data_IF_140258576182
#
_entry.id   IF_140258576182
#
_cell.length_a   1.000
_cell.length_b   1.000
_cell.length_c   1.000
_cell.angle_alpha   90.00
_cell.angle_beta   90.00
_cell.angle_gamma   90.00
#
_symmetry.space_group_name_H-M   'P 1'
#
loop_
_entity.id
_entity.type
_entity.pdbx_description
1 polymer ?
#
# COMPACT_ATOMS: atom_id res chain seq x y z
N UNK A 1 17.72 -8.06 6.94
CA UNK A 1 18.07 -7.58 5.64
C UNK A 1 16.50 -6.74 5.69
N UNK A 2 16.98 -5.74 4.99
CA UNK A 2 15.88 -4.41 4.41
C UNK A 2 15.45 -5.02 2.89
N UNK A 3 14.18 -5.99 3.00
CA UNK A 3 13.64 -6.77 1.94
C UNK A 3 12.20 -5.51 1.61
N UNK A 4 12.24 -4.78 0.47
CA UNK A 4 11.42 -4.00 -0.08
C UNK A 4 10.17 -5.33 -0.45
N UNK A 5 9.78 -6.49 -0.56
CA UNK A 5 9.33 -7.25 -0.55
C UNK A 5 8.72 -7.75 0.68
N UNK A 6 8.69 -7.42 1.57
CA UNK A 6 8.66 -8.28 2.79
C UNK A 6 6.89 -8.19 3.45
N UNK A 7 6.37 -6.94 2.65
CA UNK A 7 5.31 -7.10 2.57
C UNK A 7 4.20 -7.66 1.93
N UNK A 8 3.03 -7.92 2.63
CA UNK A 8 1.88 -9.08 1.56
C UNK A 8 1.22 -8.02 0.11
N UNK A 9 1.61 -8.98 -0.24
CA UNK A 9 0.89 -8.50 -2.13
C UNK A 9 -0.76 -8.56 -2.02
N UNK A 10 -1.20 -7.11 -2.15
CA UNK A 10 -2.71 -7.22 -1.98
C UNK A 10 -3.34 -7.43 -3.30
N UNK A 11 -4.50 -7.61 -3.56
CA UNK A 11 -5.62 -8.70 -4.60
C UNK A 11 -6.83 -7.86 -5.13
N UNK A 12 -7.11 -8.21 -5.84
CA UNK A 12 -8.62 -7.85 -6.54
C UNK A 12 -8.22 -6.35 -7.03
N UNK A 13 -9.05 -5.09 -6.45
CA UNK A 13 -8.81 -3.94 -6.93
C UNK A 13 -7.49 -3.29 -6.40
N UNK A 14 -6.65 -4.06 -5.42
CA UNK A 14 -5.65 -3.59 -4.84
C UNK A 14 -4.32 -4.29 -5.29
N UNK A 15 -4.77 -5.08 -6.40
CA UNK A 15 -3.35 -5.74 -6.75
C UNK A 15 -2.70 -4.71 -7.64
N UNK A 16 -0.76 -5.19 -7.42
CA UNK A 16 0.17 -4.19 -7.43
C UNK A 16 0.36 -3.57 -6.42
N UNK A 17 -0.21 -3.41 -5.28
CA UNK A 17 0.23 -2.93 -3.89
C UNK A 17 0.92 -3.76 -3.21
N UNK A 18 1.74 -3.37 -1.72
CA UNK A 18 1.61 -4.22 -1.08
C UNK A 18 1.38 -3.73 0.60
N UNK A 19 1.23 -4.36 1.47
CA UNK A 19 0.74 -3.91 2.87
C UNK A 19 1.83 -4.79 3.72
N UNK A 20 2.20 -3.33 4.49
CA UNK A 20 3.35 -3.74 5.75
C UNK A 20 2.51 -3.11 6.80
N UNK A 21 2.45 -4.62 7.90
CA UNK A 21 2.22 -4.32 9.26
C UNK A 21 3.29 -3.31 10.07
N UNK A 22 2.86 -2.79 10.62
CA UNK A 22 3.12 -1.80 12.10
C UNK A 22 2.43 -1.52 13.19
N UNK A 23 2.68 -2.38 14.14
CA UNK A 23 1.61 -2.51 15.34
C UNK A 23 -0.02 -2.50 15.36
N UNK A 24 -0.34 -1.66 14.96
CA UNK A 24 -1.90 -1.38 14.94
C UNK A 24 -2.32 -0.87 13.43
N UNK A 25 -0.94 -0.47 12.73
CA UNK A 25 -0.97 -0.20 11.37
C UNK A 25 -1.09 -0.67 10.23
N UNK A 26 -1.08 -0.35 8.92
CA UNK A 26 -0.58 -0.91 8.12
C UNK A 26 -0.33 0.34 7.15
N UNK A 27 1.22 -0.25 6.10
CA UNK A 27 1.48 1.01 5.30
C UNK A 27 1.17 0.36 4.18
N UNK A 28 0.80 0.93 3.25
CA UNK A 28 0.07 1.10 2.14
C UNK A 28 1.49 1.20 0.65
N UNK A 29 1.92 0.43 0.24
CA UNK A 29 3.37 1.08 -0.52
C UNK A 29 3.26 0.14 -1.84
N UNK A 30 3.98 0.34 -3.06
CA UNK A 30 4.83 -0.36 -3.78
C UNK A 30 6.14 -0.17 -4.32
N UNK A 31 6.68 -1.11 -4.64
CA UNK A 31 8.54 -1.12 -5.04
C UNK A 31 8.23 -0.54 -6.62
N UNK A 32 9.07 0.01 -6.96
CA UNK A 32 9.13 0.84 -8.06
C UNK A 32 10.91 0.20 -8.25
N UNK A 33 11.12 -1.16 -9.33
CA UNK A 33 12.12 -1.96 -9.57
C UNK A 33 13.68 -1.04 -10.11
N UNK A 34 13.03 -0.03 -10.86
CA UNK A 34 13.98 0.53 -11.95
C UNK A 34 14.50 1.56 -11.12
N UNK A 35 13.95 2.34 -10.21
CA UNK A 35 14.64 3.53 -9.20
C UNK A 35 15.05 2.73 -8.30
N UNK A 36 14.89 1.59 -7.48
CA UNK A 36 15.23 1.11 -6.32
C UNK A 36 14.63 1.56 -5.19
N UNK A 37 13.05 2.02 -5.15
CA UNK A 37 12.52 3.08 -4.50
C UNK A 37 11.48 2.03 -4.26
N UNK A 38 10.62 2.65 -2.72
CA UNK A 38 9.48 2.45 -2.29
C UNK A 38 8.57 3.49 -2.02
N UNK A 39 7.34 3.40 -2.72
CA UNK A 39 6.53 4.82 -2.90
C UNK A 39 5.39 4.53 -1.46
N UNK A 40 5.32 4.88 -1.02
CA UNK A 40 4.22 5.03 0.22
C UNK A 40 3.10 5.76 -0.12
N UNK A 41 2.36 5.24 0.19
CA UNK A 41 0.67 5.36 -0.63
C UNK A 41 -0.24 5.54 0.11
N UNK A 42 -0.09 5.45 1.57
CA UNK A 42 -0.94 5.61 2.25
C UNK A 42 -0.59 4.22 3.99
N UNK A 43 -0.81 5.17 5.44
CA UNK A 43 -0.66 4.85 6.25
C UNK A 43 -2.15 4.63 7.03
N UNK A 44 -2.67 3.97 7.81
CA UNK A 44 -3.57 3.99 8.20
C UNK A 44 -3.86 2.47 9.59
N UNK A 45 -5.00 2.91 10.11
CA UNK A 45 -5.06 2.06 11.12
C UNK A 45 -5.86 0.55 10.73
N UNK A 46 -5.80 -0.49 11.12
CA UNK A 46 -5.58 -1.75 10.27
C UNK A 46 -7.72 -2.12 9.92
N UNK A 47 -8.24 -1.33 10.48
CA UNK A 47 -9.64 -1.26 10.86
C UNK A 47 -10.34 -1.06 8.99
N UNK A 48 -9.70 0.15 8.63
CA UNK A 48 -9.95 0.74 7.50
C UNK A 48 -9.36 0.92 6.36
N UNK A 49 -8.00 0.70 6.67
CA UNK A 49 -6.46 1.21 6.04
C UNK A 49 -6.97 0.96 4.49
N UNK A 50 -7.83 -0.40 4.25
CA UNK A 50 -7.73 -0.93 2.60
C UNK A 50 -8.73 0.09 1.89
N UNK A 51 -9.83 -0.02 2.87
CA UNK A 51 -11.04 1.06 1.76
C UNK A 51 -10.96 2.60 2.24
N UNK A 52 -10.13 2.78 2.96
CA UNK A 52 -9.70 4.14 2.95
C UNK A 52 -8.63 4.76 1.76
N UNK A 53 -8.01 3.49 1.31
CA UNK A 53 -7.20 3.75 0.26
C UNK A 53 -7.42 3.28 -1.21
N UNK A 54 -8.73 2.84 -1.18
CA UNK A 54 -9.65 2.59 -1.97
C UNK A 54 -10.84 3.51 -2.56
N UNK A 55 -10.85 4.48 -1.62
CA UNK A 55 -12.02 5.34 -1.76
C UNK A 55 -10.44 6.48 -2.10
N UNK A 56 -9.75 6.55 -1.46
CA UNK A 56 -8.13 7.79 -2.28
C UNK A 56 -7.96 7.16 -3.57
N UNK A 57 -8.09 6.06 -4.09
CA UNK A 57 -7.51 5.58 -5.25
C UNK A 57 -8.88 5.72 -6.66
N UNK A 58 -9.78 5.72 -6.01
CA UNK A 58 -11.30 6.28 -7.20
C UNK A 58 -11.36 8.07 -7.00
N UNK A 59 -11.11 8.40 -6.14
CA UNK A 59 -11.02 10.14 -5.80
C UNK A 59 -9.88 10.41 -6.93
N UNK A 60 -8.60 9.67 -6.71
CA UNK A 60 -7.58 9.53 -7.58
C UNK A 60 -7.40 9.73 -9.25
N UNK A 61 -8.36 8.88 -9.66
CA UNK A 61 -9.03 8.46 -10.89
C UNK A 61 -9.64 9.50 -11.47
N UNK A 62 -10.48 10.00 -11.04
CA UNK A 62 -11.53 11.00 -11.47
C UNK A 62 -11.23 12.33 -11.74
N UNK A 63 -9.55 12.82 -11.22
CA UNK A 63 -9.16 14.37 -11.60
C UNK A 63 -8.22 13.83 -12.81
#
# INVERSE_FOLDING_TARGET
ALNPLFGHELRFELSGFRSRRVRSHRIIYRYNEPEKTVDVLYVGPRRDVYESFRDLLAAAKEG
#
